data_IF_136189523265
#
_entry.id   IF_136189523265
#
_cell.length_a   1.000
_cell.length_b   1.000
_cell.length_c   1.000
_cell.angle_alpha   90.00
_cell.angle_beta   90.00
_cell.angle_gamma   90.00
#
_symmetry.space_group_name_H-M   'P 1'
#
loop_
_entity.id
_entity.type
_entity.pdbx_description
1 polymer ?
#
# COMPACT_ATOMS: atom_id res chain seq x y z
N UNK A 1 5.86 39.01 -44.74
CA UNK A 1 5.04 39.33 -43.58
C UNK A 1 3.68 38.42 -43.06
N UNK A 2 2.81 37.87 -44.44
CA UNK A 2 1.74 36.91 -44.30
C UNK A 2 1.97 35.19 -43.14
N UNK A 3 3.28 34.93 -43.48
CA UNK A 3 3.70 34.07 -42.91
C UNK A 3 3.92 34.23 -41.37
N UNK A 4 4.86 34.91 -40.99
CA UNK A 4 4.58 35.97 -39.39
C UNK A 4 3.60 35.95 -38.95
N UNK A 5 2.77 36.42 -39.25
CA UNK A 5 1.40 36.34 -39.04
C UNK A 5 0.48 35.11 -38.55
N UNK A 6 0.70 34.09 -39.58
CA UNK A 6 0.14 32.67 -39.84
C UNK A 6 1.02 31.58 -38.35
N UNK A 7 2.48 32.25 -38.15
CA UNK A 7 2.93 31.59 -37.49
C UNK A 7 2.62 32.03 -35.94
N UNK A 8 2.52 33.41 -35.65
CA UNK A 8 1.98 34.24 -34.78
C UNK A 8 0.73 33.57 -33.75
N UNK A 9 -0.30 33.26 -34.84
CA UNK A 9 -1.54 32.79 -34.64
C UNK A 9 -1.98 31.59 -34.21
N UNK A 10 -1.08 30.95 -35.14
CA UNK A 10 -1.12 29.11 -34.58
C UNK A 10 -0.37 29.02 -33.38
N UNK A 11 0.84 29.79 -32.63
CA UNK A 11 1.52 29.67 -31.38
C UNK A 11 -0.16 30.63 -30.06
N UNK A 12 -0.82 31.06 -30.68
CA UNK A 12 -1.70 32.24 -29.58
C UNK A 12 -2.96 31.01 -29.59
N UNK A 13 -2.80 30.05 -31.09
CA UNK A 13 -4.17 28.63 -30.64
C UNK A 13 -3.40 28.00 -29.57
N UNK A 14 -2.69 27.52 -30.29
CA UNK A 14 -1.49 26.22 -28.65
C UNK A 14 -1.84 27.02 -27.40
N UNK A 15 -1.18 28.06 -26.81
CA UNK A 15 -1.14 28.37 -26.02
C UNK A 15 -2.82 28.51 -25.18
N UNK A 16 -3.46 29.41 -25.96
CA UNK A 16 -4.96 28.96 -25.49
C UNK A 16 -5.57 28.41 -25.28
N UNK A 17 -5.24 26.83 -26.35
CA UNK A 17 -5.53 25.34 -25.85
C UNK A 17 -4.59 24.89 -24.83
N UNK A 18 -3.59 24.85 -24.64
CA UNK A 18 -3.22 24.79 -23.51
C UNK A 18 -3.07 25.75 -22.47
N UNK A 19 -3.94 27.24 -21.91
CA UNK A 19 -4.05 27.21 -21.01
C UNK A 19 -5.67 26.49 -20.42
N UNK A 20 -6.53 26.14 -21.47
CA UNK A 20 -7.75 25.48 -21.56
C UNK A 20 -7.43 24.17 -20.88
N UNK A 21 -6.54 23.60 -21.45
CA UNK A 21 -6.14 22.06 -20.99
C UNK A 21 -5.60 22.19 -19.44
N UNK A 22 -4.33 23.11 -19.01
CA UNK A 22 -4.08 23.19 -18.14
C UNK A 22 -4.80 24.50 -16.98
N UNK A 23 -6.07 24.63 -17.37
CA UNK A 23 -7.48 24.48 -16.27
C UNK A 23 -8.00 23.34 -15.44
N UNK A 24 -7.36 21.96 -16.37
CA UNK A 24 -7.76 20.84 -15.61
C UNK A 24 -6.90 19.96 -15.54
N UNK A 25 -5.93 20.55 -14.81
CA UNK A 25 -4.63 20.03 -14.19
C UNK A 25 -4.54 19.64 -12.64
N UNK A 26 -4.77 18.56 -12.54
CA UNK A 26 -5.29 18.64 -11.05
C UNK A 26 -4.14 17.52 -10.16
N UNK A 27 -4.12 17.65 -8.77
CA UNK A 27 -3.06 16.64 -7.90
C UNK A 27 -4.03 15.47 -7.62
N UNK A 28 -3.46 14.37 -8.11
CA UNK A 28 -4.01 13.04 -7.08
C UNK A 28 -3.17 12.52 -6.37
N UNK A 29 -4.28 11.57 -5.29
CA UNK A 29 -3.96 11.23 -4.16
C UNK A 29 -4.51 9.63 -4.37
N UNK A 30 -3.37 8.49 -3.90
CA UNK A 30 -3.88 7.14 -3.80
C UNK A 30 -3.80 7.09 -2.52
N UNK A 31 -5.16 6.61 -2.08
CA UNK A 31 -4.46 6.02 -0.51
C UNK A 31 -4.82 4.33 -0.60
N UNK A 32 -3.82 3.42 0.10
CA UNK A 32 -3.84 2.57 0.17
C UNK A 32 -3.61 1.63 1.43
N UNK A 33 -4.84 0.83 1.54
CA UNK A 33 -4.79 0.47 3.08
C UNK A 33 -5.46 -1.54 3.18
N UNK A 34 -5.00 -1.94 4.09
CA UNK A 34 -5.76 -3.09 4.21
C UNK A 34 -4.41 -3.91 5.10
N UNK A 35 -4.82 -5.18 5.73
CA UNK A 35 -4.25 -6.21 6.46
C UNK A 35 -4.51 -7.27 5.97
N UNK A 36 -3.99 -8.68 6.04
CA UNK A 36 -4.11 -10.02 5.92
C UNK A 36 -4.67 -10.32 6.56
N UNK A 37 -5.88 -10.66 7.41
CA UNK A 37 -5.94 -11.74 7.87
C UNK A 37 -5.09 -12.80 8.66
N UNK A 38 -4.58 -13.11 8.05
CA UNK A 38 -3.84 -14.66 8.43
C UNK A 38 -1.99 -14.06 8.88
N UNK A 39 -2.17 -12.72 8.28
CA UNK A 39 -0.29 -12.27 8.92
C UNK A 39 -0.56 -12.20 10.56
N UNK A 40 -1.63 -11.61 10.83
CA UNK A 40 -1.84 -11.59 12.45
C UNK A 40 -2.63 -12.83 12.70
N UNK A 41 -1.73 -14.01 13.01
CA UNK A 41 -2.06 -15.16 13.64
C UNK A 41 -3.06 -15.84 14.15
N UNK A 42 -4.11 -15.18 13.84
CA UNK A 42 -5.41 -15.84 14.68
C UNK A 42 -6.44 -14.85 14.06
N UNK A 43 -7.77 -16.19 13.76
CA UNK A 43 -9.13 -15.32 12.95
C UNK A 43 -9.53 -14.36 13.72
N UNK A 44 -9.53 -13.96 15.03
CA UNK A 44 -9.37 -12.50 15.55
C UNK A 44 -9.57 -11.66 15.26
N UNK A 45 -8.15 -11.24 14.61
CA UNK A 45 -7.70 -10.19 13.61
C UNK A 45 -8.03 -9.34 12.63
N UNK A 46 -9.14 -10.02 11.95
CA UNK A 46 -9.66 -9.25 10.63
C UNK A 46 -10.22 -8.06 10.98
N UNK A 47 -11.08 -7.74 12.47
CA UNK A 47 -11.66 -6.33 13.09
C UNK A 47 -10.75 -5.76 13.94
N UNK A 48 -9.44 -6.22 13.91
CA UNK A 48 -8.35 -5.47 14.85
C UNK A 48 -7.26 -4.77 13.42
N UNK A 49 -7.53 -4.47 12.45
CA UNK A 49 -7.26 -3.77 11.43
C UNK A 49 -7.27 -2.15 11.85
N UNK A 50 -6.46 -1.68 12.25
CA UNK A 50 -5.62 -0.46 12.30
C UNK A 50 -5.89 0.68 11.38
N UNK A 51 -5.62 0.24 10.35
CA UNK A 51 -5.32 0.83 8.57
C UNK A 51 -6.25 1.41 7.92
N UNK A 52 -7.25 0.82 8.30
CA UNK A 52 -8.59 1.50 7.62
C UNK A 52 -9.28 3.15 8.58
N UNK A 53 -9.04 2.32 9.93
CA UNK A 53 -9.68 4.16 10.64
C UNK A 53 -8.59 4.99 10.14
N UNK A 54 -7.27 4.39 9.95
CA UNK A 54 -6.31 5.79 9.02
C UNK A 54 -6.45 5.87 7.71
N UNK A 55 -7.27 5.21 7.16
CA UNK A 55 -7.52 5.63 5.68
C UNK A 55 -8.89 6.63 5.59
N UNK A 56 -9.54 6.21 6.54
CA UNK A 56 -11.00 7.29 6.83
C UNK A 56 -10.38 8.56 7.09
N UNK A 57 -9.74 8.77 8.03
CA UNK A 57 -9.20 9.96 8.93
C UNK A 57 -8.25 10.94 7.86
N UNK A 58 -7.30 10.06 6.87
CA UNK A 58 -6.32 10.78 5.45
C UNK A 58 -7.74 11.02 4.86
N UNK A 59 -8.87 10.32 4.18
CA UNK A 59 -9.56 10.78 3.27
C UNK A 59 -10.48 12.13 3.67
N UNK A 60 -10.70 12.15 4.76
CA UNK A 60 -11.56 13.43 5.68
C UNK A 60 -10.30 14.55 5.38
N UNK A 61 -9.43 14.70 6.33
CA UNK A 61 -7.89 15.72 6.32
C UNK A 61 -8.16 15.93 4.79
N UNK A 62 -7.99 15.15 3.61
CA UNK A 62 -7.66 15.78 2.46
C UNK A 62 -8.96 16.47 1.97
N UNK A 63 -10.21 16.17 2.03
CA UNK A 63 -11.32 16.52 1.59
C UNK A 63 -11.88 18.45 2.41
N UNK A 64 -11.08 18.12 3.49
CA UNK A 64 -11.16 19.30 4.83
C UNK A 64 -10.16 20.38 4.14
N UNK A 65 -9.23 19.50 3.55
CA UNK A 65 -8.36 20.68 2.66
C UNK A 65 -8.21 21.00 1.25
N UNK A 66 -9.65 20.54 0.88
CA UNK A 66 -9.80 21.26 -0.35
C UNK A 66 -9.47 20.53 -1.16
N UNK A 67 -9.25 19.30 -1.30
CA UNK A 67 -9.35 17.95 -2.04
C UNK A 67 -10.41 17.46 -2.92
N UNK A 68 -10.63 18.21 -4.12
CA UNK A 68 -11.92 17.10 -5.19
C UNK A 68 -11.94 15.21 -4.64
N UNK A 69 -13.00 15.02 -3.79
CA UNK A 69 -13.22 13.22 -3.80
C UNK A 69 -13.00 12.83 -5.40
N UNK A 70 -13.01 13.35 -6.11
CA UNK A 70 -12.88 12.98 -8.15
C UNK A 70 -11.66 12.47 -7.75
N UNK A 71 -10.46 13.38 -7.14
CA UNK A 71 -9.21 13.06 -7.22
C UNK A 71 -8.25 11.89 -6.36
N UNK A 72 -9.33 11.85 -5.68
CA UNK A 72 -8.86 10.62 -4.44
C UNK A 72 -9.16 9.52 -4.88
N UNK A 73 -8.33 8.47 -5.11
CA UNK A 73 -8.34 6.69 -5.35
C UNK A 73 -8.37 6.11 -3.83
N UNK A 74 -8.91 5.46 -3.62
CA UNK A 74 -9.17 4.49 -2.57
C UNK A 74 -9.33 3.01 -2.88
N UNK A 75 -7.93 2.49 -2.28
CA UNK A 75 -7.78 1.09 -2.39
C UNK A 75 -7.68 0.30 -1.18
N UNK A 76 -8.63 -0.04 -0.11
CA UNK A 76 -9.00 -0.66 0.94
C UNK A 76 -10.15 -1.76 1.17
N UNK A 77 -9.81 -2.64 2.39
CA UNK A 77 -10.73 -3.40 2.34
C UNK A 77 -12.32 -2.71 3.41
N UNK A 78 -12.63 -1.96 2.95
CA UNK A 78 -13.55 -0.83 3.95
C UNK A 78 -14.89 -1.72 4.08
N UNK A 79 -15.83 -2.14 2.91
CA UNK A 79 -16.94 -2.76 2.91
C UNK A 79 -16.91 -4.14 4.03
N UNK A 80 -15.69 -4.68 3.16
CA UNK A 80 -15.89 -6.69 3.68
C UNK A 80 -15.53 -6.57 5.23
N UNK A 81 -14.47 -5.57 5.90
CA UNK A 81 -14.20 -5.25 7.14
C UNK A 81 -15.45 -4.89 8.15
N UNK A 82 -16.42 -3.88 7.63
CA UNK A 82 -17.71 -3.41 8.02
C UNK A 82 -18.58 -4.34 8.49
N UNK A 83 -18.48 -5.24 7.15
CA UNK A 83 -19.81 -6.26 7.05
C UNK A 83 -19.64 -7.60 7.95
N UNK A 84 -17.95 -7.83 8.14
CA UNK A 84 -17.07 -8.61 8.91
C UNK A 84 -18.04 -8.41 10.81
N UNK A 85 -17.17 -7.21 10.80
CA UNK A 85 -17.50 -6.35 12.05
C UNK A 85 -19.03 -6.21 12.46
N UNK A 86 -20.16 -6.11 11.60
CA UNK A 86 -21.50 -6.31 11.88
C UNK A 86 -21.78 -7.49 12.18
N UNK A 87 -21.45 -8.82 11.77
CA UNK A 87 -21.03 -9.69 11.90
C UNK A 87 -21.13 -10.45 13.45
N UNK A 88 -19.03 -9.90 13.50
CA UNK A 88 -18.90 -10.09 14.82
C UNK A 88 -19.42 -9.16 16.06
N UNK A 89 -20.62 -8.08 15.71
CA UNK A 89 -21.05 -7.43 16.77
C UNK A 89 -22.86 -8.21 17.32
N UNK A 90 -23.11 -9.10 16.12
CA UNK A 90 -24.11 -9.38 16.48
C UNK A 90 -23.89 -10.87 17.33
N UNK A 91 -23.27 -11.82 16.49
CA UNK A 91 -23.05 -12.53 17.36
C UNK A 91 -21.95 -12.56 18.07
N UNK A 92 -20.90 -11.95 18.32
CA UNK A 92 -19.89 -11.82 19.65
C UNK A 92 -18.80 -12.55 19.29
N UNK A 93 -18.96 -13.37 18.03
CA UNK A 93 -17.89 -14.32 17.60
C UNK A 93 -16.87 -13.52 16.51
N UNK A 94 -15.78 -14.24 16.27
CA UNK A 94 -14.74 -14.68 16.98
C UNK A 94 -14.92 -14.07 18.38
N UNK A 95 -14.68 -14.62 19.78
CA UNK A 95 -14.43 -13.75 20.86
C UNK A 95 -13.68 -12.96 21.02
N UNK A 96 -13.71 -11.65 21.28
CA UNK A 96 -13.13 -10.24 21.55
C UNK A 96 -11.49 -10.53 21.93
N UNK A 97 -11.67 -11.47 23.05
CA UNK A 97 -10.44 -12.05 23.59
C UNK A 97 -10.79 -13.05 24.46
N UNK A 98 -9.81 -13.38 24.75
CA UNK A 98 -9.97 -15.30 25.65
C UNK A 98 -10.38 -14.78 27.13
N UNK A 99 -9.82 -13.27 27.64
CA UNK A 99 -10.29 -13.59 28.80
C UNK A 99 -11.94 -12.68 29.31
N UNK A 100 -12.44 -12.68 27.86
CA UNK A 100 -13.82 -12.39 28.17
C UNK A 100 -14.64 -13.86 28.15
N UNK A 101 -15.64 -13.01 29.76
CA UNK A 101 -16.73 -14.71 30.33
C UNK A 101 -17.47 -14.86 29.71
N UNK A 102 -18.24 -13.96 28.68
CA UNK A 102 -19.56 -14.29 28.53
C UNK A 102 -19.40 -13.49 26.63
N UNK A 103 -19.73 -13.80 25.86
CA UNK A 103 -20.37 -13.50 24.60
C UNK A 103 -20.80 -12.39 24.46
N UNK A 104 -21.27 -11.78 25.56
CA UNK A 104 -22.21 -10.26 25.35
C UNK A 104 -21.42 -9.31 25.09
N UNK A 105 -20.07 -9.68 26.71
CA UNK A 105 -18.94 -8.74 26.57
C UNK A 105 -18.21 -8.93 25.08
N UNK A 106 -18.32 -9.94 24.30
CA UNK A 106 -17.40 -9.50 22.77
C UNK A 106 -18.25 -9.22 21.77
N UNK A 107 -19.94 -8.97 22.10
CA UNK A 107 -20.73 -8.48 21.26
C UNK A 107 -20.56 -7.04 21.46
N UNK A 108 -20.43 -6.31 22.23
CA UNK A 108 -20.66 -4.97 23.15
C UNK A 108 -19.29 -4.39 22.32
N UNK A 109 -17.43 -5.15 22.86
CA UNK A 109 -16.93 -4.67 22.59
C UNK A 109 -16.50 -4.60 20.62
N UNK A 110 -17.44 -5.87 19.52
CA UNK A 110 -17.31 -6.07 18.40
C UNK A 110 -17.88 -4.59 17.85
N UNK A 111 -19.18 -4.43 18.41
CA UNK A 111 -19.93 -3.26 18.32
C UNK A 111 -19.84 -1.84 18.51
N UNK A 112 -18.97 -1.60 19.37
CA UNK A 112 -17.40 -0.62 20.35
C UNK A 112 -17.04 -0.22 18.64
N UNK A 113 -16.31 -1.34 18.25
CA UNK A 113 -15.00 -0.98 17.26
C UNK A 113 -16.17 -1.12 15.91
N UNK A 114 -16.81 -1.77 15.66
CA UNK A 114 -17.74 -1.58 13.92
C UNK A 114 -18.07 -0.13 14.38
N UNK A 115 -18.96 0.65 15.26
CA UNK A 115 -19.36 2.43 15.06
C UNK A 115 -18.17 2.88 15.38
N UNK A 116 -16.60 2.35 15.83
CA UNK A 116 -15.81 3.50 15.51
C UNK A 116 -15.12 3.25 14.05
N UNK A 117 -15.20 2.67 13.79
CA UNK A 117 -14.99 2.18 12.10
C UNK A 117 -15.62 3.20 11.19
N UNK A 118 -16.95 2.63 11.80
CA UNK A 118 -18.44 3.77 11.15
C UNK A 118 -17.55 5.12 11.20
N UNK A 119 -17.50 6.00 12.06
CA UNK A 119 -17.28 7.45 12.72
C UNK A 119 -16.07 7.67 12.35
N UNK A 120 -14.93 6.54 11.77
CA UNK A 120 -14.05 7.33 11.29
C UNK A 120 -13.82 7.15 9.96
N UNK A 121 -14.16 6.29 9.45
CA UNK A 121 -14.87 6.51 7.82
C UNK A 121 -16.11 7.21 7.23
N UNK A 122 -16.62 7.42 8.32
CA UNK A 122 -17.94 8.16 7.34
C UNK A 122 -18.09 9.17 6.27
N UNK A 123 -16.88 9.94 6.44
CA UNK A 123 -16.83 10.81 5.31
C UNK A 123 -16.75 9.84 4.04
N UNK A 124 -15.67 9.18 3.97
CA UNK A 124 -15.31 8.07 2.94
C UNK A 124 -16.44 7.64 2.21
N UNK A 125 -17.46 6.45 3.38
CA UNK A 125 -18.64 6.44 3.43
C UNK A 125 -19.58 6.90 2.37
N UNK A 126 -19.72 8.31 3.06
CA UNK A 126 -20.97 9.57 2.22
C UNK A 126 -20.36 9.75 0.81
N UNK A 127 -19.13 9.65 0.54
CA UNK A 127 -18.45 9.71 -0.87
C UNK A 127 -18.38 8.37 -1.38
N UNK A 128 -19.36 7.28 -0.99
CA UNK A 128 -19.43 6.51 -1.76
C UNK A 128 -18.54 5.14 -1.85
N UNK A 129 -17.95 5.47 -1.03
CA UNK A 129 -16.78 4.23 -0.05
C UNK A 129 -15.33 4.33 -1.28
N UNK A 130 -14.77 3.03 -0.88
CA UNK A 130 -13.54 2.65 -1.69
C UNK A 130 -13.75 2.58 -3.03
N UNK A 131 -12.78 2.94 -3.74
CA UNK A 131 -12.89 2.32 -5.34
C UNK A 131 -12.65 0.73 -5.87
N UNK A 132 -11.79 0.27 -5.06
CA UNK A 132 -11.42 -0.92 -4.55
C UNK A 132 -11.19 -1.75 -3.29
N UNK A 133 -12.24 -2.96 -3.37
CA UNK A 133 -12.17 -3.28 -1.73
C UNK A 133 -12.40 -5.18 -1.75
N UNK A 134 -12.85 -5.52 -0.81
CA UNK A 134 -12.25 -6.76 -0.60
C UNK A 134 -10.76 -7.46 -2.18
N UNK A 135 -11.42 -8.82 -2.63
CA UNK A 135 -10.31 -9.24 -3.31
C UNK A 135 -9.29 -8.48 -4.54
N UNK A 136 -9.97 -6.81 -4.64
CA UNK A 136 -9.22 -6.09 -5.46
C UNK A 136 -8.12 -5.68 -4.85
N UNK A 137 -8.13 -5.60 -3.34
CA UNK A 137 -7.08 -4.90 -2.72
C UNK A 137 -5.70 -5.83 -2.64
N UNK A 138 -5.08 -5.73 -3.71
CA UNK A 138 -4.29 -6.10 -4.17
C UNK A 138 -3.22 -5.76 -4.76
N UNK A 139 -1.68 -6.07 -5.07
CA UNK A 139 -0.49 -5.39 -5.57
C UNK A 139 -0.49 -4.81 -6.97
N UNK A 140 -1.80 -5.83 -7.58
CA UNK A 140 -1.65 -6.29 -9.26
C UNK A 140 -3.21 -4.80 -9.38
N UNK A 141 -3.93 -4.64 -8.88
CA UNK A 141 -4.78 -3.33 -8.64
C UNK A 141 -3.48 -2.28 -8.39
N UNK A 142 -3.45 -1.67 -7.61
CA UNK A 142 -2.11 -1.07 -7.27
C UNK A 142 -1.28 -0.61 -8.60
N UNK A 143 -0.86 -1.35 -8.88
CA UNK A 143 -0.15 -1.21 -10.24
C UNK A 143 -1.26 -0.86 -11.21
N UNK A 144 -2.52 -1.12 -11.26
CA UNK A 144 -3.24 -0.85 -12.66
C UNK A 144 -3.77 0.88 -12.51
N UNK A 145 -4.20 0.41 -11.34
CA UNK A 145 -4.18 2.26 -10.68
C UNK A 145 -3.27 3.61 -11.47
N UNK A 146 -2.27 3.01 -10.79
CA UNK A 146 -1.37 3.96 -10.83
C UNK A 146 -0.62 4.36 -12.47
N UNK A 147 -0.38 2.95 -13.11
CA UNK A 147 -0.87 3.35 -14.72
C UNK A 147 -2.09 3.58 -15.34
N UNK A 148 -2.95 4.40 -14.90
CA UNK A 148 -4.22 4.51 -15.09
C UNK A 148 -5.02 3.85 -16.21
N UNK A 149 -5.06 2.44 -16.13
CA UNK A 149 -5.45 1.18 -15.97
C UNK A 149 -6.95 0.64 -15.58
N UNK A 150 -7.53 0.21 -15.93
CA UNK A 150 -8.76 -0.54 -15.14
C UNK A 150 -7.81 -2.33 -14.67
N UNK A 151 -7.83 -2.36 -13.17
CA UNK A 151 -7.39 -3.74 -13.22
C UNK A 151 -7.98 -4.69 -13.92
N UNK A 152 -7.66 -6.22 -14.39
CA UNK A 152 -8.39 -7.43 -14.81
C UNK A 152 -9.62 -7.62 -13.50
N UNK A 153 -10.47 -8.27 -14.30
CA UNK A 153 -11.60 -8.65 -13.26
C UNK A 153 -10.81 -9.47 -12.69
N UNK A 154 -11.05 -9.97 -11.50
CA UNK A 154 -10.23 -10.71 -10.53
C UNK A 154 -10.83 -12.07 -10.67
N UNK A 155 -11.11 -12.86 -11.51
CA UNK A 155 -11.48 -14.01 -11.22
C UNK A 155 -11.66 -15.25 -10.23
N UNK A 156 -10.90 -14.83 -8.91
CA UNK A 156 -11.06 -14.77 -7.78
C UNK A 156 -11.96 -16.05 -7.22
N UNK A 157 -12.35 -16.99 -8.01
CA UNK A 157 -13.07 -17.86 -7.15
C UNK A 157 -12.47 -18.79 -5.64
N UNK A 158 -12.96 -18.89 -4.82
CA UNK A 158 -12.21 -19.20 -3.69
C UNK A 158 -12.04 -20.76 -3.58
N UNK A 159 -12.19 -21.63 -4.08
CA UNK A 159 -12.13 -22.53 -4.84
C UNK A 159 -10.68 -23.25 -4.51
N UNK A 160 -9.60 -22.20 -5.04
CA UNK A 160 -8.32 -22.66 -4.77
C UNK A 160 -7.97 -23.09 -3.37
N UNK A 161 -8.71 -22.21 -2.81
CA UNK A 161 -7.50 -21.69 -1.07
C UNK A 161 -8.48 -22.81 -0.26
N UNK A 162 -9.94 -23.32 -0.38
CA UNK A 162 -10.85 -24.59 0.28
C UNK A 162 -9.72 -25.86 0.50
N UNK A 163 -9.10 -26.01 -0.53
CA UNK A 163 -8.12 -27.26 -0.96
C UNK A 163 -6.90 -26.90 -0.29
N UNK A 164 -5.76 -25.93 0.05
CA UNK A 164 -5.09 -25.41 0.81
C UNK A 164 -5.35 -25.78 2.45
N UNK A 165 -6.55 -25.07 2.73
CA UNK A 165 -6.64 -25.22 4.23
C UNK A 165 -7.08 -26.45 4.66
N UNK A 166 -8.18 -27.17 3.53
CA UNK A 166 -8.18 -29.01 3.95
C UNK A 166 -7.00 -29.54 4.42
N UNK A 167 -6.07 -29.25 3.31
CA UNK A 167 -4.39 -30.15 3.79
C UNK A 167 -3.85 -29.73 5.21
N UNK A 168 -4.00 -28.57 5.58
CA UNK A 168 -3.07 -28.47 6.78
C UNK A 168 -4.25 -28.79 8.33
N UNK A 169 -5.59 -28.37 8.08
CA UNK A 169 -5.99 -28.66 9.32
C UNK A 169 -5.87 -30.30 9.34
N UNK A 170 -6.13 -30.98 8.69
CA UNK A 170 -5.92 -32.37 9.12
C UNK A 170 -4.15 -33.27 9.57
N UNK A 171 -3.65 -32.51 9.62
CA UNK A 171 -1.76 -32.84 10.11
C UNK A 171 -1.82 -32.65 11.67
N UNK A 172 -2.74 -32.11 12.54
CA UNK A 172 -2.67 -31.58 13.61
C UNK A 172 -3.69 -32.34 14.45
N UNK A 173 -4.46 -32.99 14.67
CA UNK A 173 -5.61 -33.35 15.31
C UNK A 173 -5.50 -34.36 16.87
N UNK A 174 -4.22 -34.44 16.95
CA UNK A 174 -3.75 -35.05 18.03
C UNK A 174 -3.74 -33.96 19.89
N UNK A 175 -4.29 -32.93 19.82
CA UNK A 175 -4.07 -31.91 21.06
C UNK A 175 -5.08 -30.93 20.78
N UNK A 176 -6.53 -31.00 21.42
CA UNK A 176 -7.68 -30.41 21.68
C UNK A 176 -8.02 -29.37 21.47
N UNK A 177 -8.84 -28.54 20.39
CA UNK A 177 -9.61 -27.92 20.39
C UNK A 177 -9.03 -26.42 19.82
N UNK A 178 -8.78 -26.47 18.61
CA UNK A 178 -8.82 -24.94 17.88
C UNK A 178 -10.21 -25.42 17.37
N UNK A 179 -11.22 -24.27 17.37
CA UNK A 179 -12.29 -24.12 16.71
C UNK A 179 -12.36 -23.29 16.37
N UNK A 180 -12.25 -23.85 14.61
CA UNK A 180 -12.46 -23.43 13.11
C UNK A 180 -13.32 -22.54 13.51
N UNK A 181 -13.30 -21.26 13.15
CA UNK A 181 -14.86 -21.15 13.18
C UNK A 181 -15.74 -21.38 12.37
N UNK A 182 -16.68 -21.33 12.41
CA UNK A 182 -17.96 -22.17 11.44
C UNK A 182 -17.37 -21.49 10.14
N UNK A 183 -17.41 -23.08 9.06
CA UNK A 183 -17.17 -22.67 7.98
C UNK A 183 -18.67 -21.25 6.98
N UNK A 184 -19.75 -21.07 7.96
CA UNK A 184 -20.70 -20.48 7.03
C UNK A 184 -20.29 -18.87 7.30
N UNK A 185 -19.49 -18.29 8.54
CA UNK A 185 -19.28 -17.27 8.15
C UNK A 185 -17.98 -16.94 7.05
N UNK A 186 -17.10 -18.07 6.78
CA UNK A 186 -16.33 -17.54 5.37
C UNK A 186 -16.78 -18.00 4.08
N UNK A 187 -17.79 -18.68 4.19
CA UNK A 187 -18.71 -18.80 3.12
C UNK A 187 -19.68 -17.71 2.30
N UNK A 188 -20.32 -17.12 3.18
CA UNK A 188 -21.26 -15.97 2.97
C UNK A 188 -20.51 -14.74 2.18
N UNK A 189 -19.83 -15.09 0.69
CA UNK A 189 -20.11 -14.18 -0.31
C UNK A 189 -19.81 -12.62 -0.47
N UNK A 190 -18.22 -12.63 0.65
CA UNK A 190 -17.78 -10.97 0.64
C UNK A 190 -17.03 -11.16 -0.90
N UNK A 191 -18.02 -11.50 -2.11
CA UNK A 191 -17.42 -10.86 -3.59
C UNK A 191 -18.11 -9.86 -3.43
N UNK A 192 -17.33 -8.64 -3.13
CA UNK A 192 -17.56 -7.33 -3.02
C UNK A 192 -17.20 -7.19 -4.62
N UNK A 193 -18.00 -6.65 -6.03
CA UNK A 193 -17.80 -6.54 -7.17
C UNK A 193 -17.14 -5.02 -7.39
N UNK A 194 -16.21 -4.69 -7.78
CA UNK A 194 -15.32 -3.50 -7.68
C UNK A 194 -16.84 -2.35 -8.65
N UNK A 195 -16.50 -1.43 -7.46
CA UNK A 195 -17.42 -0.18 -7.67
C UNK A 195 -17.41 0.04 -8.97
N UNK A 196 -18.72 0.25 -9.66
CA UNK A 196 -18.76 0.52 -11.27
C UNK A 196 -17.88 1.98 -11.12
N UNK A 197 -17.24 2.46 -12.36
CA UNK A 197 -16.87 3.55 -12.19
C UNK A 197 -15.91 3.86 -11.25
N UNK A 198 -14.65 2.53 -10.38
CA UNK A 198 -13.84 2.57 -9.63
C UNK A 198 -12.91 2.88 -10.53
N UNK A 199 -12.18 4.09 -9.64
CA UNK A 199 -11.49 5.26 -10.10
C UNK A 199 -9.65 4.64 -10.61
N UNK A 200 -9.26 5.43 -11.61
CA UNK A 200 -7.56 4.93 -11.84
C UNK A 200 -6.89 6.63 -12.11
N UNK A 201 -5.49 6.31 -12.13
CA UNK A 201 -5.08 7.63 -12.33
C UNK A 201 -5.37 7.94 -13.88
N UNK A 202 -5.55 9.29 -14.13
CA UNK A 202 -5.66 9.87 -15.79
C UNK A 202 -4.31 9.09 -16.58
N UNK A 203 -5.07 8.44 -18.09
CA UNK A 203 -4.03 7.75 -18.92
C UNK A 203 -2.69 8.42 -19.38
N UNK A 204 -3.66 9.89 -19.69
CA UNK A 204 -2.94 10.56 -19.63
C UNK A 204 -2.14 12.31 -18.65
N UNK A 205 -0.48 11.43 -18.49
CA UNK A 205 0.27 12.09 -17.53
C UNK A 205 0.29 13.64 -17.54
N UNK A 206 0.07 14.05 -18.42
CA UNK A 206 -0.09 15.58 -18.61
C UNK A 206 -1.08 16.27 -18.15
N UNK A 207 -2.11 15.63 -17.84
CA UNK A 207 -3.57 16.20 -16.71
C UNK A 207 -2.70 16.07 -15.09
N UNK A 208 -1.73 15.38 -14.32
CA UNK A 208 -1.56 15.00 -12.86
C UNK A 208 -0.62 16.68 -13.01
N UNK A 209 -0.80 17.25 -12.49
CA UNK A 209 0.35 18.16 -11.84
C UNK A 209 1.18 17.50 -10.57
N UNK A 210 0.83 17.05 -9.35
CA UNK A 210 1.30 16.04 -8.54
C UNK A 210 0.78 14.43 -8.19
N UNK A 211 1.35 13.80 -7.69
CA UNK A 211 0.95 12.55 -7.07
C UNK A 211 1.21 12.23 -5.74
N UNK A 212 0.37 12.05 -4.73
CA UNK A 212 0.40 11.68 -3.59
C UNK A 212 -0.19 10.20 -3.43
N UNK A 213 0.71 9.28 -2.93
CA UNK A 213 0.65 7.53 -3.03
C UNK A 213 1.24 7.27 -1.22
N UNK A 214 -0.25 7.51 -0.65
CA UNK A 214 -0.10 6.75 0.82
C UNK A 214 -0.71 5.79 1.19
N UNK A 215 0.16 4.91 1.41
CA UNK A 215 0.26 3.64 2.00
C UNK A 215 0.17 2.98 3.91
N UNK A 216 -0.68 2.15 3.70
CA UNK A 216 -0.63 2.09 5.43
C UNK A 216 -1.20 0.76 5.17
N UNK A 217 0.04 -0.27 5.59
CA UNK A 217 -0.40 -1.58 6.04
C UNK A 217 0.56 -2.19 7.15
N UNK A 218 0.78 -3.95 7.15
CA UNK A 218 1.73 -4.35 7.77
C UNK A 218 2.65 -4.89 6.48
N UNK A 219 3.68 -5.22 7.00
CA UNK A 219 5.15 -5.26 6.32
C UNK A 219 6.23 -5.09 6.98
N UNK A 220 7.11 -6.28 6.20
CA UNK A 220 8.44 -6.80 7.26
C UNK A 220 9.29 -6.83 6.03
N UNK A 221 10.15 -7.58 6.39
CA UNK A 221 11.42 -8.19 5.40
C UNK A 221 11.33 -9.88 5.81
N UNK A 222 11.97 -10.56 4.97
CA UNK A 222 12.43 -11.85 4.57
C UNK A 222 13.70 -11.81 4.00
N UNK A 223 14.55 -12.97 4.96
CA UNK A 223 15.75 -12.94 3.93
C UNK A 223 15.46 -13.94 2.38
N UNK A 224 16.56 -13.28 1.43
CA UNK A 224 16.49 -13.70 -0.11
C UNK A 224 16.32 -15.50 0.23
N UNK A 225 15.14 -15.77 -0.43
CA UNK A 225 15.15 -17.29 -0.81
C UNK A 225 16.09 -17.73 -1.60
N UNK A 226 16.98 -18.75 -0.34
CA UNK A 226 18.60 -19.95 -0.84
C UNK A 226 18.91 -20.11 -0.08
N UNK A 227 19.63 -21.17 0.17
CA UNK A 227 19.95 -22.62 0.87
C UNK A 227 20.74 -21.43 1.69
N UNK A 228 20.91 -21.67 3.03
CA UNK A 228 21.69 -21.11 4.09
C UNK A 228 23.17 -20.63 3.42
N UNK A 229 23.85 -21.37 2.73
CA UNK A 229 24.97 -20.88 2.13
C UNK A 229 24.98 -19.93 1.10
N UNK A 230 24.49 -19.97 0.34
CA UNK A 230 23.62 -18.78 -0.44
C UNK A 230 23.74 -17.76 0.71
N UNK A 231 23.13 -17.62 1.58
CA UNK A 231 22.32 -16.44 2.07
C UNK A 231 23.28 -15.80 2.90
N UNK A 232 24.62 -17.04 3.14
CA UNK A 232 25.79 -16.69 4.13
C UNK A 232 26.86 -15.97 2.95
N UNK A 233 27.01 -16.50 1.79
CA UNK A 233 27.70 -15.85 0.47
C UNK A 233 27.46 -14.22 0.57
N UNK A 234 26.35 -14.38 0.53
CA UNK A 234 25.31 -12.95 0.07
C UNK A 234 25.89 -11.87 1.16
N UNK A 235 25.85 -12.28 2.34
CA UNK A 235 26.40 -11.63 3.87
C UNK A 235 27.76 -11.50 3.88
N UNK A 236 28.27 -12.35 3.21
CA UNK A 236 29.99 -12.19 3.38
C UNK A 236 29.92 -10.92 2.20
N UNK A 237 29.46 -11.11 0.83
CA UNK A 237 30.10 -10.29 -0.41
C UNK A 237 29.77 -8.83 0.16
N UNK A 238 28.21 -8.90 0.50
CA UNK A 238 27.98 -7.07 0.58
C UNK A 238 27.77 -6.58 1.77
N UNK A 239 27.88 -5.13 2.07
CA UNK A 239 27.93 -4.50 3.29
C UNK A 239 26.45 -4.23 3.65
N UNK A 240 26.38 -4.60 4.88
CA UNK A 240 24.90 -3.99 5.89
C UNK A 240 25.37 -2.51 5.91
N UNK A 241 24.31 -2.21 5.74
CA UNK A 241 23.69 -0.50 5.18
C UNK A 241 23.63 -0.63 7.01
N UNK A 242 23.11 -1.36 7.71
CA UNK A 242 23.02 -1.15 9.02
C UNK A 242 24.32 -0.79 9.61
N UNK A 243 25.36 -1.04 9.53
CA UNK A 243 26.47 -0.80 10.23
C UNK A 243 27.87 -0.61 9.28
N UNK A 244 27.08 -0.09 8.13
CA UNK A 244 28.67 -0.07 7.41
C UNK A 244 29.82 -1.38 6.93
N UNK A 245 29.78 -2.27 7.39
CA UNK A 245 30.60 -3.64 7.28
C UNK A 245 29.65 -4.55 6.63
N UNK A 246 30.88 -5.84 6.06
CA UNK A 246 30.75 -6.82 5.53
C UNK A 246 30.19 -7.99 7.37
N UNK A 247 29.88 -8.88 7.24
CA UNK A 247 29.57 -9.22 8.18
C UNK A 247 30.53 -11.03 8.02
N UNK A 248 30.87 -11.16 8.94
CA UNK A 248 32.03 -12.41 9.03
C UNK A 248 31.03 -13.49 10.22
N UNK A 249 30.91 -14.25 9.87
CA UNK A 249 30.30 -16.01 10.88
C UNK A 249 31.08 -15.96 11.75
N UNK A 250 32.13 -15.37 12.17
CA UNK A 250 32.92 -15.82 13.47
C UNK A 250 32.93 -14.65 14.59
N UNK A 251 31.72 -13.37 13.59
CA UNK A 251 31.52 -12.08 14.69
C UNK A 251 30.35 -12.46 15.26
N UNK A 252 29.59 -12.16 16.65
CA UNK A 252 28.41 -11.83 16.78
C UNK A 252 28.04 -10.31 16.58
N UNK A 253 27.10 -10.24 15.78
CA UNK A 253 26.64 -8.74 15.47
C UNK A 253 25.07 -8.34 16.31
N UNK A 254 25.20 -7.09 16.74
CA UNK A 254 24.05 -6.63 17.43
C UNK A 254 22.55 -6.26 16.71
N UNK A 255 22.98 -6.95 15.59
CA UNK A 255 21.68 -6.49 14.25
C UNK A 255 21.65 -7.67 13.20
N UNK A 256 20.90 -7.94 12.35
CA UNK A 256 20.83 -9.08 11.37
C UNK A 256 21.16 -8.00 10.37
N UNK A 257 22.04 -8.79 9.64
CA UNK A 257 22.59 -8.27 8.17
C UNK A 257 21.50 -8.06 7.52
N UNK A 258 21.58 -6.69 7.00
CA UNK A 258 20.68 -5.99 6.26
C UNK A 258 21.05 -5.35 4.71
N UNK A 259 20.95 -5.63 3.51
CA UNK A 259 20.96 -4.98 2.16
C UNK A 259 20.14 -5.65 1.09
N UNK A 260 20.15 -4.99 0.38
CA UNK A 260 19.44 -5.27 -0.40
C UNK A 260 19.41 -6.61 -1.41
N UNK A 261 20.34 -7.37 -1.30
CA UNK A 261 20.73 -8.27 -1.94
C UNK A 261 20.64 -9.40 -0.96
N UNK A 262 20.38 -9.07 0.03
CA UNK A 262 20.13 -10.03 1.41
C UNK A 262 18.94 -10.06 2.06
N UNK A 263 17.81 -9.13 1.75
CA UNK A 263 16.92 -8.96 2.12
C UNK A 263 15.56 -8.86 1.36
N UNK A 264 14.40 -9.08 1.13
CA UNK A 264 13.20 -8.32 0.39
C UNK A 264 12.18 -7.62 1.45
N UNK A 265 12.05 -6.83 1.01
CA UNK A 265 11.17 -5.67 1.72
C UNK A 265 9.62 -6.13 1.37
N UNK A 266 8.40 -5.88 2.12
CA UNK A 266 7.21 -6.14 1.69
C UNK A 266 6.45 -5.13 2.70
N UNK A 267 5.38 -5.08 1.61
CA UNK A 267 4.19 -4.38 2.41
C UNK A 267 2.80 -5.83 2.22
N UNK A 268 2.66 -6.24 2.73
CA UNK A 268 1.28 -7.18 3.07
C UNK A 268 0.09 -6.79 2.22
N UNK A 269 -0.45 -6.92 0.99
CA UNK A 269 -1.86 -6.37 0.62
C UNK A 269 -2.42 -7.73 1.11
N UNK A 270 -3.74 -7.53 1.34
CA UNK A 270 -4.69 -8.58 2.15
C UNK A 270 -5.01 -9.78 1.18
N UNK A 271 -4.56 -9.48 -0.33
CA UNK A 271 -5.09 -10.82 -1.50
C UNK A 271 -4.26 -10.63 -1.87
N UNK A 272 -3.88 -11.84 -2.52
CA UNK A 272 -2.87 -12.11 -3.33
C UNK A 272 -3.44 -11.61 -4.99
N UNK A 273 -1.82 -11.09 -6.00
CA UNK A 273 -2.65 -10.55 -7.37
C UNK A 273 -2.69 -11.62 -8.39
N UNK A 274 -3.20 -11.43 -9.26
CA UNK A 274 -4.01 -12.62 -10.57
C UNK A 274 -2.45 -12.80 -11.00
N UNK A 275 -2.00 -13.78 -11.07
CA UNK A 275 -1.11 -14.90 -11.91
C UNK A 275 -1.13 -14.36 -13.07
N UNK A 276 -2.17 -14.00 -13.81
CA UNK A 276 -1.96 -12.92 -14.76
C UNK A 276 -0.68 -11.79 -15.15
N UNK A 277 -1.42 -10.81 -13.65
CA UNK A 277 -0.78 -9.53 -13.65
C UNK A 277 0.62 -10.02 -13.66
N UNK A 278 1.43 -11.16 -12.79
CA UNK A 278 2.53 -11.83 -12.16
C UNK A 278 3.48 -12.04 -13.84
N UNK A 279 2.93 -12.35 -14.43
CA UNK A 279 3.70 -12.46 -15.86
C UNK A 279 3.83 -10.63 -16.72
N UNK A 280 3.29 -9.69 -16.08
CA UNK A 280 3.43 -7.87 -16.62
C UNK A 280 4.54 -7.38 -15.97
N UNK A 281 4.29 -7.85 -14.69
CA UNK A 281 5.22 -6.60 -13.39
C UNK A 281 6.83 -7.30 -13.08
N UNK A 282 6.69 -8.68 -13.24
CA UNK A 282 7.95 -9.50 -12.89
C UNK A 282 8.74 -8.98 -13.99
N UNK A 283 10.02 -8.43 -12.61
CA UNK A 283 11.66 -8.22 -12.77
C UNK A 283 11.92 -9.64 -12.72
N UNK A 284 12.57 -10.43 -13.77
CA UNK A 284 13.40 -11.58 -13.61
C UNK A 284 13.98 -11.32 -12.72
N UNK A 285 14.66 -11.08 -10.94
CA UNK A 285 15.94 -11.08 -10.51
C UNK A 285 16.24 -12.80 -10.81
N UNK A 286 17.87 -12.63 -11.31
CA UNK A 286 18.36 -14.37 -12.03
C UNK A 286 18.34 -15.47 -10.58
N UNK A 287 17.65 -15.21 -9.32
CA UNK A 287 17.93 -15.66 -8.50
C UNK A 287 16.39 -16.43 -7.64
N UNK A 288 14.75 -16.34 -8.28
CA UNK A 288 14.26 -16.49 -7.70
C UNK A 288 12.52 -17.03 -8.25
N UNK A 289 12.00 -18.03 -7.96
CA UNK A 289 10.63 -18.67 -8.29
C UNK A 289 9.80 -17.89 -8.12
N UNK A 290 8.52 -17.95 -8.86
CA UNK A 290 7.18 -17.37 -8.19
C UNK A 290 6.80 -17.62 -7.00
N UNK A 291 6.91 -16.78 -5.99
CA UNK A 291 5.78 -16.79 -4.99
C UNK A 291 4.74 -16.18 -5.22
N UNK A 292 3.39 -17.19 -4.91
CA UNK A 292 2.11 -16.89 -6.06
C UNK A 292 1.80 -15.24 -5.25
N UNK A 293 2.41 -14.30 -4.35
CA UNK A 293 1.80 -13.24 -3.48
C UNK A 293 3.18 -12.58 -4.46
N UNK A 294 2.56 -11.25 -5.10
CA UNK A 294 2.90 -9.84 -5.23
C UNK A 294 3.22 -9.49 -3.97
N UNK A 295 4.14 -9.37 -3.59
CA UNK A 295 4.72 -7.85 -2.67
C UNK A 295 4.63 -6.86 -3.24
N UNK A 296 4.16 -5.81 -2.75
CA UNK A 296 3.91 -4.74 -2.93
C UNK A 296 5.36 -3.73 -3.73
N UNK A 297 6.16 -4.36 -3.00
CA UNK A 297 7.46 -4.01 -2.87
C UNK A 297 8.34 -4.28 -4.43
N UNK A 298 7.77 -5.18 -5.41
CA UNK A 298 8.15 -5.79 -6.67
C UNK A 298 7.45 -4.56 -7.41
N UNK A 299 6.02 -4.16 -7.17
CA UNK A 299 5.53 -3.42 -8.28
C UNK A 299 5.90 -2.06 -7.92
N UNK A 300 6.46 -1.99 -6.23
CA UNK A 300 6.93 -0.35 -6.38
C UNK A 300 8.29 -0.22 -7.16
N UNK A 301 9.13 -1.11 -7.24
CA UNK A 301 10.23 -1.03 -7.59
C UNK A 301 10.17 -0.88 -9.11
N UNK A 302 8.95 -1.91 -10.14
CA UNK A 302 8.61 -1.98 -11.30
C UNK A 302 8.08 -0.69 -11.61
N UNK A 303 6.71 0.15 -10.69
CA UNK A 303 6.49 1.00 -11.10
C UNK A 303 7.43 2.44 -11.09
N UNK A 304 8.92 2.42 -10.45
CA UNK A 304 9.73 3.26 -10.25
C UNK A 304 10.62 2.82 -11.48
N UNK A 305 11.22 1.86 -12.35
CA UNK A 305 11.81 1.14 -13.42
C UNK A 305 11.04 2.22 -14.53
N UNK A 306 9.75 1.59 -14.44
CA UNK A 306 8.87 1.87 -15.81
C UNK A 306 8.88 3.87 -16.00
N UNK A 307 8.58 3.84 -14.82
CA UNK A 307 8.34 5.41 -15.11
C UNK A 307 9.41 6.40 -14.39
N UNK A 308 10.17 5.91 -13.88
CA UNK A 308 11.37 7.15 -13.52
C UNK A 308 11.79 7.39 -15.31
N UNK A 309 11.93 9.02 -15.44
CA UNK A 309 11.86 9.87 -16.38
C UNK A 309 10.98 10.11 -17.52
N UNK A 310 9.94 9.64 -17.26
CA UNK A 310 9.01 9.96 -18.13
C UNK A 310 8.10 11.34 -17.18
N UNK A 311 7.80 10.52 -15.78
CA UNK A 311 7.39 11.70 -14.97
C UNK A 311 8.01 12.79 -14.15
N UNK A 312 7.33 14.22 -14.82
CA UNK A 312 8.23 14.85 -14.64
C UNK A 312 7.39 15.98 -13.54
N UNK A 313 6.53 15.29 -13.11
CA UNK A 313 5.80 15.97 -11.80
C UNK A 313 6.23 15.47 -10.64
N UNK A 314 6.25 16.39 -9.10
CA UNK A 314 6.42 16.11 -8.13
C UNK A 314 5.45 14.63 -7.48
N UNK A 315 6.21 13.55 -7.27
CA UNK A 315 5.46 12.56 -6.51
C UNK A 315 6.11 12.55 -4.99
N UNK A 316 4.91 12.17 -4.08
CA UNK A 316 5.34 12.34 -3.05
C UNK A 316 4.75 11.13 -2.31
N UNK A 317 5.03 9.89 -1.52
CA UNK A 317 4.77 8.47 -1.67
C UNK A 317 5.42 8.38 0.26
N UNK A 318 4.14 8.11 1.32
CA UNK A 318 3.92 7.55 2.28
C UNK A 318 3.75 6.36 2.41
N UNK A 319 5.25 5.88 3.02
CA UNK A 319 4.86 4.53 3.63
C UNK A 319 4.96 4.43 5.42
N UNK A 320 3.70 3.50 5.58
CA UNK A 320 3.55 3.18 6.98
C UNK A 320 3.30 2.18 7.70
N UNK A 321 4.52 1.20 7.68
CA UNK A 321 4.22 -0.19 8.11
C UNK A 321 5.89 -0.18 9.27
N UNK A 322 5.86 -1.71 9.70
CA UNK A 322 7.15 -2.09 10.10
C UNK A 322 8.28 -2.44 8.67
N UNK A 323 9.34 -1.95 9.02
CA UNK A 323 10.59 -1.89 8.44
C UNK A 323 10.21 -1.30 6.64
N UNK A 324 9.40 -0.30 6.60
CA UNK A 324 9.06 0.56 5.53
C UNK A 324 9.96 1.05 4.53
N UNK A 325 11.46 1.63 5.30
CA UNK A 325 12.69 2.30 5.12
C UNK A 325 13.60 1.17 4.17
N UNK A 326 13.89 -0.28 4.25
CA UNK A 326 13.54 -0.79 3.05
C UNK A 326 13.14 -0.63 1.75
N UNK A 327 11.95 0.12 1.94
CA UNK A 327 11.08 0.14 0.65
C UNK A 327 11.97 1.16 -0.80
N UNK A 328 12.96 1.76 0.08
CA UNK A 328 13.55 2.82 -0.70
C UNK A 328 14.90 2.43 -1.36
N UNK A 329 15.51 1.03 -0.51
CA UNK A 329 16.96 0.78 -0.74
C UNK A 329 17.25 0.57 -2.53
N UNK A 330 16.33 -0.02 -2.97
CA UNK A 330 16.51 -0.10 -4.00
C UNK A 330 16.88 1.33 -5.41
N UNK A 331 16.55 2.43 -5.05
CA UNK A 331 16.69 3.64 -5.08
C UNK A 331 18.44 4.25 -4.69
N UNK A 332 19.07 3.67 -3.93
CA UNK A 332 20.47 3.94 -3.58
C UNK A 332 21.28 2.89 -4.46
N UNK A 333 21.91 3.29 -5.31
CA UNK A 333 23.27 2.95 -6.17
C UNK A 333 24.23 2.18 -5.43
N UNK A 334 24.99 0.78 -5.61
CA UNK A 334 26.05 0.27 -5.43
C UNK A 334 27.26 1.11 -5.88
N UNK A 335 27.24 2.16 -6.34
CA UNK A 335 28.28 2.83 -6.84
C UNK A 335 29.34 3.72 -5.81
N UNK A 336 29.83 2.29 -5.34
CA UNK A 336 30.92 2.76 -3.83
C UNK A 336 31.39 4.13 -4.22
N UNK A 337 31.01 4.95 -3.68
CA UNK A 337 31.84 5.95 -2.77
C UNK A 337 32.71 5.82 -1.78
N UNK A 338 34.13 6.04 -2.50
CA UNK A 338 35.24 5.98 -1.34
C UNK A 338 34.38 5.59 0.56
N UNK A 339 33.65 6.53 0.76
CA UNK A 339 33.58 7.14 1.80
C UNK A 339 32.11 5.99 2.25
N UNK A 340 31.73 5.14 1.64
CA UNK A 340 30.59 4.06 2.06
C UNK A 340 29.25 4.73 2.41
N UNK A 341 29.17 5.80 1.47
CA UNK A 341 27.64 6.53 1.97
C UNK A 341 27.10 5.94 0.14
N UNK A 342 26.43 5.52 0.19
CA UNK A 342 25.17 5.26 -0.81
C UNK A 342 24.98 6.38 -1.52
N UNK A 343 24.97 6.80 -2.98
CA UNK A 343 24.55 7.73 -3.64
C UNK A 343 23.02 6.85 -3.97
N UNK A 344 22.13 7.56 -4.48
CA UNK A 344 21.06 7.50 -5.47
C UNK A 344 21.39 7.44 -6.49
N UNK A 345 20.58 6.83 -7.22
CA UNK A 345 20.93 6.10 -8.66
C UNK A 345 21.08 7.20 -10.03
N UNK A 346 21.88 7.21 -10.74
CA UNK A 346 22.13 8.68 -11.34
C UNK A 346 20.70 8.50 -12.12
N UNK A 347 20.29 7.44 -12.62
CA UNK A 347 18.31 8.10 -13.04
C UNK A 347 17.40 8.52 -12.45
N UNK A 348 17.52 8.54 -10.87
CA UNK A 348 16.18 9.10 -10.33
C UNK A 348 16.92 10.31 -9.91
N UNK A 349 17.57 11.09 -9.90
CA UNK A 349 18.38 12.19 -9.22
C UNK A 349 17.49 13.93 -10.09
N UNK A 350 16.89 13.29 -11.25
CA UNK A 350 16.27 14.66 -11.69
C UNK A 350 14.80 14.60 -11.45
N UNK A 351 14.49 13.27 -10.72
CA UNK A 351 12.98 13.37 -10.28
C UNK A 351 12.43 13.84 -9.25
N UNK A 352 11.82 14.86 -8.94
CA UNK A 352 11.05 15.19 -8.20
C UNK A 352 10.34 14.54 -7.36
N UNK A 353 11.09 13.80 -6.64
CA UNK A 353 10.18 12.98 -5.49
C UNK A 353 10.68 13.05 -4.11
N UNK A 354 9.76 12.65 -3.75
CA UNK A 354 9.64 12.51 -1.88
C UNK A 354 9.38 11.26 -0.88
N UNK A 355 10.11 10.56 -0.40
CA UNK A 355 9.52 8.83 0.12
C UNK A 355 9.46 9.41 1.54
N UNK A 356 9.12 9.20 2.24
CA UNK A 356 8.77 8.82 3.45
C UNK A 356 8.47 7.70 4.53
N UNK A 357 9.20 7.21 5.07
CA UNK A 357 8.94 6.13 5.39
C UNK A 357 8.68 6.22 7.23
N UNK A 358 7.55 5.37 7.82
CA UNK A 358 7.37 5.76 8.68
C UNK A 358 8.81 5.02 9.61
N UNK A 359 9.38 3.95 9.49
CA UNK A 359 10.51 3.37 9.75
C UNK A 359 12.02 3.01 9.14
N UNK A 360 13.05 2.26 9.88
CA UNK A 360 13.99 2.38 8.90
C UNK A 360 13.66 0.88 8.56
N UNK A 361 15.18 -0.12 7.91
CA UNK A 361 14.66 -1.17 7.12
C UNK A 361 14.69 -2.22 8.08
N UNK A 362 15.13 -2.10 9.31
CA UNK A 362 14.81 -3.05 10.37
C UNK A 362 14.24 -3.13 11.45
N UNK A 363 13.81 -1.98 11.31
CA UNK A 363 13.32 -1.22 12.98
C UNK A 363 11.24 -1.23 12.89
N UNK A 364 10.35 -1.73 13.73
CA UNK A 364 9.17 -1.44 13.97
C UNK A 364 9.07 0.27 13.95
N UNK A 365 7.47 0.57 12.91
CA UNK A 365 7.09 1.54 12.83
C UNK A 365 6.16 1.98 14.43
N UNK A 366 5.61 3.29 15.00
CA UNK A 366 4.66 3.17 15.78
C UNK A 366 3.17 3.39 14.57
N UNK A 367 1.98 2.19 15.30
CA UNK A 367 0.90 2.99 14.10
C UNK A 367 0.31 3.97 14.07
N UNK A 368 0.14 4.51 13.12
CA UNK A 368 -0.40 6.02 12.73
C UNK A 368 -0.07 6.83 12.63
N UNK A 369 1.00 6.54 13.39
CA UNK A 369 2.69 7.54 13.45
C UNK A 369 2.48 9.15 12.25
N UNK A 370 3.08 8.55 11.29
CA UNK A 370 3.52 9.25 9.93
C UNK A 370 2.49 9.94 9.31
N UNK A 371 1.01 9.16 9.28
CA UNK A 371 -0.26 9.48 8.65
C UNK A 371 -0.83 10.27 9.76
N UNK A 372 -0.43 10.05 10.69
CA UNK A 372 -1.32 11.36 12.08
C UNK A 372 -0.66 12.35 11.32
N UNK A 373 0.54 13.05 11.58
CA UNK A 373 1.51 13.93 11.34
C UNK A 373 1.31 14.46 10.19
N UNK A 374 1.32 13.95 9.14
CA UNK A 374 1.37 14.31 7.87
C UNK A 374 0.33 14.51 7.43
N UNK A 375 -1.50 13.72 7.55
CA UNK A 375 -2.60 14.56 6.96
C UNK A 375 -2.94 15.24 7.90
N UNK A 376 -2.64 15.07 9.57
CA UNK A 376 -3.43 16.49 10.52
C UNK A 376 -2.25 18.04 9.56
N UNK A 377 -1.04 17.86 9.39
CA UNK A 377 -0.24 19.31 8.52
C UNK A 377 -1.15 19.70 7.70
N UNK A 378 -1.79 18.93 6.86
CA UNK A 378 -2.83 19.95 5.78
C UNK A 378 -3.81 20.59 6.51
N UNK A 379 -3.90 21.12 7.48
CA UNK A 379 -4.64 22.47 7.94
C UNK A 379 -4.11 23.47 8.05
N UNK A 380 -5.04 24.58 7.05
CA UNK A 380 -5.66 26.03 7.48
C UNK A 380 -4.74 27.03 6.73
N UNK A 381 -4.94 27.07 5.22
CA UNK A 381 -4.84 28.09 4.10
C UNK A 381 -6.13 28.33 4.02
N UNK A 382 -7.01 28.21 4.34
CA UNK A 382 -8.70 27.98 3.44
C UNK A 382 -9.43 29.68 4.34
N UNK A 383 -8.59 30.18 4.86
CA UNK A 383 -9.21 31.60 5.60
C UNK A 383 -8.57 32.64 5.19
N UNK A 384 -6.93 32.89 4.85
CA UNK A 384 -6.17 34.07 4.63
C UNK A 384 -6.27 34.72 2.93
N UNK A 385 -7.63 34.31 1.88
CA UNK A 385 -8.09 34.72 1.08
C UNK A 385 -8.65 36.18 0.65
N UNK A 386 -9.43 36.50 1.78
CA UNK A 386 -10.98 37.01 1.81
C UNK A 386 -10.73 38.54 2.04
N UNK A 387 -9.75 38.91 2.51
CA UNK A 387 -9.57 39.96 3.22
C UNK A 387 -9.14 41.26 2.58
N UNK A 388 -8.87 41.39 0.92
CA UNK A 388 -7.36 42.36 0.19
C UNK A 388 -8.75 42.85 -0.57
N UNK A 389 -9.74 43.23 -0.70
CA UNK A 389 -10.47 43.96 -1.49
C UNK A 389 -11.46 45.08 -0.68
N UNK A 390 -10.72 45.82 -0.24
CA UNK A 390 -11.40 47.27 0.32
C UNK A 390 -10.22 48.82 0.06
#
# INVERSE_FOLDING_TARGET
>A
RKRKRKRKRKRRERERERSLTMSSSSSYVVLIGGEHWKTSCSAHAKGAHASLMWVGKAYRKLIESGFSASNIIVIAQLQEVLDWLSCAAEEGLPPFSVSFSSPEQSKEKWKDKYNALVKECQVLIDNGGCDYDGYDVNASTVYHVLIGKSPPETDWTYESETTFLKSKAWEKEEDNTINILPDEMNRNNYHHKRKEGAKVLPSNKEEITSLLIACYSHGWFHAMEGDPETQKKLEQSHVCIVCGRKHDQNITYTHDHSCPYTQRWYAHLPYPAPKTTLNEIYIPTDAHPRQGNLWYSENYEFFFQKWCGEWKIPVMIINQWCASGGMSLFLEEDEKGEDGKGKMKKKYHNWPLCIVNASGSTRSSIGGGIWDLFFNSLSCNSSSSSSSSS
#
